data_IF_695518811517
#
_entry.id   IF_695518811517
#
_cell.length_a   1.000
_cell.length_b   1.000
_cell.length_c   1.000
_cell.angle_alpha   90.00
_cell.angle_beta   90.00
_cell.angle_gamma   90.00
#
_symmetry.space_group_name_H-M   'P 1'
#
loop_
_entity.id
_entity.type
_entity.pdbx_description
1 polymer ?
#
# COMPACT_ATOMS: atom_id res chain seq x y z
N UNK A 1 22.31 -34.10 14.28
CA UNK A 1 22.29 -33.37 12.64
C UNK A 1 21.32 -32.68 12.17
N UNK A 2 20.94 -31.36 13.31
CA UNK A 2 20.08 -30.15 12.88
C UNK A 2 20.17 -29.12 12.07
N UNK A 3 20.73 -29.59 10.71
CA UNK A 3 21.27 -28.68 10.07
C UNK A 3 20.17 -27.33 9.78
N UNK A 4 19.03 -28.49 8.95
CA UNK A 4 17.48 -27.97 8.65
C UNK A 4 16.90 -26.31 9.49
N UNK A 5 17.02 -27.09 10.98
CA UNK A 5 16.40 -26.03 12.05
C UNK A 5 16.97 -24.86 12.19
N UNK A 6 18.52 -24.68 11.97
CA UNK A 6 19.33 -23.73 11.62
C UNK A 6 19.18 -22.26 10.50
N UNK A 7 18.54 -23.24 9.15
CA UNK A 7 18.07 -22.89 8.02
C UNK A 7 16.64 -22.56 7.87
N UNK A 8 15.98 -22.99 8.66
CA UNK A 8 14.17 -22.56 8.76
C UNK A 8 13.77 -21.21 9.85
N UNK A 9 14.93 -21.24 10.77
CA UNK A 9 14.91 -19.72 11.99
C UNK A 9 14.84 -18.41 11.51
N UNK A 10 15.87 -18.31 9.98
CA UNK A 10 15.74 -17.00 9.80
C UNK A 10 15.38 -16.40 9.09
N UNK A 11 13.89 -17.45 8.46
CA UNK A 11 12.52 -16.66 7.67
C UNK A 11 11.67 -16.69 8.85
N UNK A 12 11.00 -17.46 9.96
CA UNK A 12 10.38 -17.13 10.60
C UNK A 12 11.01 -16.27 10.97
N UNK A 13 12.25 -15.49 11.56
CA UNK A 13 12.27 -14.43 12.43
C UNK A 13 12.35 -13.19 11.39
N UNK A 14 11.96 -13.04 10.02
CA UNK A 14 11.73 -11.86 8.93
C UNK A 14 10.54 -12.01 8.86
N UNK A 15 9.55 -12.85 8.89
CA UNK A 15 8.15 -12.90 8.99
C UNK A 15 7.61 -11.42 10.11
N UNK A 16 7.79 -11.27 11.52
CA UNK A 16 7.59 -9.90 11.93
C UNK A 16 8.08 -8.65 11.48
N UNK A 17 9.39 -8.80 11.40
CA UNK A 17 9.70 -7.54 10.35
C UNK A 17 9.42 -7.08 9.37
N UNK A 18 8.63 -7.96 8.50
CA UNK A 18 8.29 -7.88 7.28
C UNK A 18 6.95 -7.42 7.31
N UNK A 19 6.14 -7.84 8.55
CA UNK A 19 4.69 -7.67 9.03
C UNK A 19 4.66 -5.72 9.51
N UNK A 20 5.65 -5.97 10.39
CA UNK A 20 5.65 -4.59 10.90
C UNK A 20 6.20 -3.38 10.02
N UNK A 21 6.85 -3.61 8.97
CA UNK A 21 7.37 -2.98 8.08
C UNK A 21 5.90 -2.43 7.26
N UNK A 22 5.64 -3.29 6.77
CA UNK A 22 4.40 -3.17 5.79
C UNK A 22 3.11 -2.54 7.14
N UNK A 23 2.57 -2.88 8.23
CA UNK A 23 1.83 -2.25 8.75
C UNK A 23 2.26 -0.65 9.29
N UNK A 24 3.50 -0.26 9.09
CA UNK A 24 4.25 0.74 9.27
C UNK A 24 3.79 1.95 7.90
N UNK A 25 4.22 0.68 6.95
CA UNK A 25 4.04 1.53 5.44
C UNK A 25 2.65 1.97 5.35
N UNK A 26 1.38 0.91 5.77
CA UNK A 26 0.20 0.92 5.29
C UNK A 26 -0.05 2.12 6.32
N UNK A 27 0.27 2.47 7.27
CA UNK A 27 -0.38 3.18 8.20
C UNK A 27 0.21 5.04 7.81
N UNK A 28 1.51 4.53 7.19
CA UNK A 28 2.15 5.89 6.57
C UNK A 28 0.97 6.28 5.69
N UNK A 29 1.40 5.38 4.67
CA UNK A 29 0.20 5.89 3.28
C UNK A 29 -1.16 6.07 3.76
N UNK A 30 -1.73 5.44 4.78
CA UNK A 30 -3.09 5.96 4.87
C UNK A 30 -3.56 7.20 5.81
N UNK A 31 -2.55 7.55 6.70
CA UNK A 31 -2.39 9.07 7.11
C UNK A 31 -1.91 10.08 6.23
N UNK A 32 -1.20 9.97 4.85
CA UNK A 32 -0.88 10.81 4.21
C UNK A 32 -2.16 11.15 3.63
N UNK A 33 -2.69 12.58 3.72
CA UNK A 33 -3.49 13.19 3.32
C UNK A 33 -3.65 13.58 1.99
N UNK A 34 -4.07 12.69 1.24
CA UNK A 34 -3.71 12.94 -0.29
C UNK A 34 -4.22 11.80 -1.22
N UNK A 35 -5.53 12.32 -1.91
CA UNK A 35 -6.28 11.68 -2.59
C UNK A 35 -5.41 11.26 -3.85
N UNK A 36 -4.66 10.06 -3.99
CA UNK A 36 -3.94 9.51 -5.15
C UNK A 36 -3.87 10.28 -6.16
N UNK A 37 -5.37 10.35 -6.80
CA UNK A 37 -5.88 10.81 -8.33
C UNK A 37 -5.53 12.47 -8.14
N UNK A 38 -5.56 13.38 -6.93
CA UNK A 38 -4.88 14.61 -6.60
C UNK A 38 -3.15 14.66 -7.20
N UNK A 39 -2.85 13.89 -6.23
CA UNK A 39 -1.24 13.33 -6.49
C UNK A 39 -0.56 13.14 -7.57
N UNK A 40 -1.71 12.29 -8.35
CA UNK A 40 -1.23 11.87 -10.15
C UNK A 40 -1.21 13.00 -11.17
N UNK A 41 -2.91 13.70 -11.21
CA UNK A 41 -2.75 14.58 -11.81
C UNK A 41 -2.23 15.91 -11.42
N UNK A 42 -1.82 16.15 -10.13
CA UNK A 42 -0.88 17.28 -9.46
C UNK A 42 -1.99 18.36 -9.13
N UNK A 43 -1.61 19.56 -8.69
CA UNK A 43 -2.84 20.60 -7.72
C UNK A 43 -3.53 21.39 -8.62
N UNK A 44 -3.62 21.25 -9.72
CA UNK A 44 -4.16 22.11 -10.88
C UNK A 44 -5.26 20.96 -11.70
N UNK A 45 -5.62 20.11 -10.99
CA UNK A 45 -6.54 19.00 -11.89
C UNK A 45 -7.55 19.95 -11.50
N UNK A 46 -8.45 19.37 -12.99
CA UNK A 46 -9.91 20.26 -12.97
C UNK A 46 -10.92 18.73 -12.45
N UNK A 47 -11.65 18.79 -11.66
CA UNK A 47 -13.19 17.82 -11.12
C UNK A 47 -13.17 16.67 -12.18
N UNK A 48 -13.26 17.02 -13.29
CA UNK A 48 -13.93 16.10 -14.11
C UNK A 48 -12.34 15.22 -14.18
N UNK A 49 -11.62 15.95 -14.77
CA UNK A 49 -9.91 14.78 -14.60
C UNK A 49 -9.67 13.75 -13.44
N UNK A 50 -10.35 14.57 -12.20
CA UNK A 50 -9.91 13.29 -11.55
C UNK A 50 -11.52 12.20 -11.28
N UNK A 51 -12.74 12.52 -11.21
CA UNK A 51 -13.23 11.82 -11.53
C UNK A 51 -13.55 10.69 -12.79
N UNK A 52 -12.83 11.09 -14.30
CA UNK A 52 -12.67 10.55 -15.02
C UNK A 52 -11.92 9.44 -14.66
N UNK A 53 -10.50 9.70 -13.89
CA UNK A 53 -9.33 9.15 -14.03
C UNK A 53 -10.09 8.12 -12.53
N UNK A 54 -10.90 8.59 -11.45
CA UNK A 54 -11.59 7.59 -10.54
C UNK A 54 -12.32 6.52 -11.28
N UNK A 55 -12.87 7.01 -12.22
CA UNK A 55 -14.05 5.59 -12.95
C UNK A 55 -13.10 4.42 -13.40
N UNK A 56 -11.88 5.68 -14.41
CA UNK A 56 -10.95 4.60 -15.33
C UNK A 56 -10.53 3.40 -14.45
N UNK A 57 -9.83 3.69 -13.09
CA UNK A 57 -9.21 3.10 -12.34
C UNK A 57 -10.07 2.10 -11.45
N UNK A 58 -11.52 2.01 -11.25
CA UNK A 58 -12.43 1.90 -10.08
C UNK A 58 -12.19 2.09 -8.59
N UNK A 59 -11.73 3.02 -8.65
CA UNK A 59 -11.53 3.80 -7.52
C UNK A 59 -12.77 4.07 -6.90
N UNK A 60 -13.72 4.16 -7.30
CA UNK A 60 -14.86 4.62 -7.21
C UNK A 60 -16.25 2.93 -7.22
N UNK A 61 -15.27 2.27 -6.68
CA UNK A 61 -16.42 0.89 -6.68
C UNK A 61 -16.31 0.34 -5.22
N UNK A 62 -17.19 0.02 -5.02
CA UNK A 62 -17.20 -0.73 -3.07
C UNK A 62 -16.38 -1.95 -3.21
N UNK A 63 -15.29 -2.23 -2.43
CA UNK A 63 -14.42 -3.62 -2.49
C UNK A 63 -15.19 -4.59 -1.93
N UNK A 64 -15.55 -5.46 -2.90
CA UNK A 64 -16.16 -6.99 -2.61
C UNK A 64 -15.55 -8.21 -1.34
#
# INVERSE_FOLDING_TARGET
MNRFSFVLRRPIQLIPVLLGISVITFLLLQMTPGDPVRLMLGPKASQEAIEFVRARYGLDQPIP
#
